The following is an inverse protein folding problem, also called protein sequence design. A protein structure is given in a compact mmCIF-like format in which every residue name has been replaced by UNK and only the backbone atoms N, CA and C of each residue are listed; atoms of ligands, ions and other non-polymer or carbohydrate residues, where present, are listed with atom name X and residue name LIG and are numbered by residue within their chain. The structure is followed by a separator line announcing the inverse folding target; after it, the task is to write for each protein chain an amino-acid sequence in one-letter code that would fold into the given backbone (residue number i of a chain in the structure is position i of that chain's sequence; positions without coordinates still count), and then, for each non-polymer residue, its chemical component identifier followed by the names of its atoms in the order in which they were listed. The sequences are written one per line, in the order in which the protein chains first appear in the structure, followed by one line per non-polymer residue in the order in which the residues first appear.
data_IF_693619426172
#
_entry.id   IF_693619426172
#
_cell.length_a   1.000
_cell.length_b   1.000
_cell.length_c   1.000
_cell.angle_alpha   90.00
_cell.angle_beta   90.00
_cell.angle_gamma   90.00
#
_symmetry.space_group_name_H-M   'P 1'
#
loop_
_entity.id
_entity.type
_entity.pdbx_description
1 polymer ?
2 polymer ?
#
# COMPACT_ATOMS: atom_id res chain seq x y z
N UNK A 11 19.10 -0.03 6.95
CA UNK A 11 19.97 -0.05 5.79
C UNK A 11 19.76 -1.34 4.98
N UNK A 12 19.39 -2.41 5.69
CA UNK A 12 19.16 -3.69 5.03
C UNK A 12 18.03 -3.58 4.02
N UNK A 13 16.98 -2.86 4.39
CA UNK A 13 15.82 -2.69 3.52
C UNK A 13 16.06 -1.53 2.56
N UNK A 14 16.27 -1.85 1.28
CA UNK A 14 16.51 -0.83 0.26
C UNK A 14 15.28 0.05 0.04
N UNK A 15 14.13 -0.59 -0.13
CA UNK A 15 12.89 0.16 -0.37
C UNK A 15 11.70 -0.57 0.23
N UNK A 16 10.60 0.17 0.40
CA UNK A 16 9.39 -0.41 0.99
C UNK A 16 8.14 0.21 0.39
N UNK A 17 7.01 -0.51 0.51
CA UNK A 17 5.74 -0.04 -0.03
C UNK A 17 4.60 -0.40 0.92
N UNK A 18 3.59 0.47 1.00
CA UNK A 18 2.44 0.23 1.88
C UNK A 18 1.14 0.29 1.09
N UNK A 19 0.17 -0.52 1.50
CA UNK A 19 -1.13 -0.56 0.83
C UNK A 19 -2.27 -0.36 1.82
N UNK A 20 -3.15 0.60 1.52
CA UNK A 20 -4.29 0.87 2.39
C UNK A 20 -5.56 0.33 1.74
N UNK A 21 -6.17 -0.67 2.37
CA UNK A 21 -7.40 -1.26 1.85
C UNK A 21 -8.32 -1.64 3.00
N UNK A 22 -9.60 -1.33 2.87
CA UNK A 22 -10.57 -1.66 3.91
C UNK A 22 -11.38 -2.88 3.53
N UNK B 1 -7.68 -1.96 7.46
CA UNK B 1 -6.45 -2.79 7.55
C UNK B 1 -5.44 -2.34 6.49
N UNK B 2 -4.16 -2.38 6.85
CA UNK B 2 -3.11 -1.99 5.92
C UNK B 2 -2.03 -3.07 5.85
N UNK B 3 -1.44 -3.22 4.68
CA UNK B 3 -0.39 -4.23 4.49
C UNK B 3 0.90 -3.57 4.02
N UNK B 4 2.00 -3.87 4.70
CA UNK B 4 3.29 -3.28 4.34
C UNK B 4 4.26 -4.34 3.82
N UNK B 5 4.81 -4.10 2.64
CA UNK B 5 5.78 -5.01 2.04
C UNK B 5 7.15 -4.32 1.90
N UNK B 6 8.21 -5.08 2.11
CA UNK B 6 9.55 -4.55 2.00
C UNK B 6 10.25 -5.19 0.80
N UNK B 7 10.86 -4.36 -0.06
CA UNK B 7 11.54 -4.85 -1.24
C UNK B 7 13.00 -4.40 -1.29
N UNK B 8 13.78 -5.09 -2.12
CA UNK B 8 15.19 -4.78 -2.27
C UNK B 8 15.44 -3.99 -3.56
N UNK B 9 16.70 -3.65 -3.81
CA UNK B 9 17.08 -2.90 -5.00
C UNK B 9 16.71 -3.67 -6.27
N UNK B 10 16.62 -4.99 -6.14
CA UNK B 10 16.29 -5.83 -7.29
C UNK B 10 14.77 -5.93 -7.47
N UNK B 11 14.02 -5.06 -6.80
CA UNK B 11 12.57 -5.07 -6.90
C UNK B 11 12.03 -6.42 -6.48
N UNK B 12 12.66 -6.99 -5.45
CA UNK B 12 12.26 -8.29 -4.93
C UNK B 12 11.79 -8.14 -3.49
N UNK B 13 10.63 -8.69 -3.18
CA UNK B 13 10.10 -8.60 -1.83
C UNK B 13 10.90 -9.49 -0.88
N UNK B 14 11.37 -8.90 0.21
CA UNK B 14 12.15 -9.63 1.18
C UNK B 14 11.35 -9.92 2.45
N UNK B 15 10.53 -8.95 2.87
CA UNK B 15 9.73 -9.13 4.08
C UNK B 15 8.27 -8.75 3.87
N UNK B 16 7.37 -9.60 4.37
CA UNK B 16 5.94 -9.35 4.26
C UNK B 16 5.31 -9.29 5.65
N UNK B 17 4.56 -8.23 5.93
CA UNK B 17 3.95 -8.08 7.25
C UNK B 17 2.62 -7.32 7.18
N UNK B 18 1.70 -7.68 8.08
CA UNK B 18 0.40 -7.03 8.14
C UNK B 18 0.33 -6.18 9.40
N UNK B 19 -0.12 -4.94 9.25
CA UNK B 19 -0.21 -4.03 10.39
C UNK B 19 -1.51 -4.22 11.17
N UNK B 20 -2.51 -4.84 10.54
CA UNK B 20 -3.79 -5.05 11.21
C UNK B 20 -4.14 -6.54 11.26
N UNK B 21 -5.05 -6.89 12.17
CA UNK B 21 -5.47 -8.29 12.31
C UNK B 21 -6.09 -8.79 11.02
N UNK B 22 -6.95 -7.98 10.42
CA UNK B 22 -7.59 -8.38 9.17
C UNK B 22 -6.51 -8.54 8.09
N UNK B 23 -5.54 -7.63 8.12
CA UNK B 23 -4.45 -7.66 7.16
C UNK B 23 -3.63 -8.95 7.32
N UNK B 24 -3.42 -9.36 8.57
CA UNK B 24 -2.64 -10.57 8.83
C UNK B 24 -3.39 -11.81 8.31
N UNK B 25 -4.71 -11.78 8.37
CA UNK B 25 -5.50 -12.91 7.90
C UNK B 25 -5.29 -13.13 6.40
N UNK B 26 -5.25 -12.04 5.65
CA UNK B 26 -5.06 -12.13 4.20
C UNK B 26 -3.58 -12.28 3.82
N UNK B 27 -2.72 -11.57 4.54
CA UNK B 27 -1.28 -11.61 4.29
C UNK B 27 -0.70 -12.98 4.63
N UNK B 28 -1.16 -13.56 5.72
CA UNK B 28 -0.67 -14.86 6.17
C UNK B 28 -0.93 -15.95 5.13
N UNK B 29 -0.01 -16.90 5.04
CA UNK B 29 -0.13 -18.00 4.10
C UNK B 29 0.58 -17.70 2.78
N UNK B 30 1.07 -16.47 2.62
CA UNK B 30 1.77 -16.10 1.40
C UNK B 30 3.24 -16.49 1.47
N UNK B 31 3.61 -17.54 0.74
CA UNK B 31 5.01 -17.98 0.73
C UNK B 31 5.59 -17.80 -0.67
N UNK B 32 6.33 -16.71 -0.86
CA UNK B 32 6.96 -16.41 -2.15
C UNK B 32 7.56 -15.00 -2.12
N UNK B 33 8.64 -14.85 -1.37
CA UNK B 33 9.30 -13.57 -1.23
C UNK B 33 9.81 -13.06 -2.59
N UNK B 34 10.29 -13.99 -3.40
CA UNK B 34 10.84 -13.65 -4.71
C UNK B 34 9.80 -12.96 -5.60
N UNK B 35 8.54 -13.39 -5.57
CA UNK B 35 7.51 -12.79 -6.43
C UNK B 35 6.28 -12.33 -5.64
N UNK B 36 6.48 -11.85 -4.41
CA UNK B 36 5.36 -11.38 -3.61
C UNK B 36 4.84 -10.02 -4.08
N UNK B 37 5.65 -9.29 -4.84
CA UNK B 37 5.21 -7.97 -5.31
C UNK B 37 3.84 -8.03 -5.97
N UNK B 38 3.75 -8.70 -7.12
CA UNK B 38 2.49 -8.80 -7.84
C UNK B 38 1.58 -9.90 -7.28
N UNK B 39 2.14 -11.07 -7.01
CA UNK B 39 1.36 -12.21 -6.52
C UNK B 39 0.67 -11.92 -5.18
N UNK B 40 1.40 -11.37 -4.22
CA UNK B 40 0.81 -11.09 -2.91
C UNK B 40 -0.29 -10.05 -3.01
N UNK B 41 -0.10 -9.04 -3.84
CA UNK B 41 -1.10 -7.99 -3.98
C UNK B 41 -2.42 -8.55 -4.51
N UNK B 42 -2.36 -9.43 -5.50
CA UNK B 42 -3.58 -10.00 -6.07
C UNK B 42 -4.18 -11.05 -5.14
N UNK B 43 -3.34 -11.89 -4.55
CA UNK B 43 -3.82 -12.93 -3.64
C UNK B 43 -4.46 -12.31 -2.40
N UNK B 44 -3.83 -11.27 -1.88
CA UNK B 44 -4.34 -10.58 -0.69
C UNK B 44 -5.72 -10.00 -0.96
N UNK B 45 -5.89 -9.38 -2.12
CA UNK B 45 -7.19 -8.79 -2.46
C UNK B 45 -8.25 -9.88 -2.50
N UNK B 46 -7.90 -11.03 -3.06
CA UNK B 46 -8.84 -12.14 -3.13
C UNK B 46 -9.16 -12.64 -1.73
N UNK B 47 -8.14 -12.70 -0.88
CA UNK B 47 -8.33 -13.17 0.49
C UNK B 47 -9.32 -12.27 1.21
N UNK B 48 -9.17 -10.96 1.01
CA UNK B 48 -10.08 -10.01 1.62
C UNK B 48 -11.49 -10.23 1.08
N UNK B 49 -11.57 -10.51 -0.21
CA UNK B 49 -12.86 -10.75 -0.85
C UNK B 49 -13.53 -11.96 -0.20
N UNK B 50 -12.76 -13.03 -0.02
CA UNK B 50 -13.29 -14.23 0.61
C UNK B 50 -13.74 -13.96 2.04
N UNK B 51 -12.95 -13.17 2.76
CA UNK B 51 -13.26 -12.83 4.14
C UNK B 51 -14.51 -11.94 4.19
N UNK B 52 -14.77 -11.21 3.11
CA UNK B 52 -15.93 -10.34 3.05
C UNK B 52 -15.59 -8.88 3.37
N UNK B 53 -14.34 -8.63 3.75
CA UNK B 53 -13.93 -7.27 4.07
C UNK B 53 -14.03 -6.36 2.84
N UNK B 54 -13.69 -6.91 1.67
CA UNK B 54 -13.75 -6.15 0.43
C UNK B 54 -14.81 -6.71 -0.49
N UNK B 55 -15.61 -5.81 -1.07
CA UNK B 55 -16.67 -6.21 -1.98
C UNK B 55 -16.40 -5.62 -3.37
N UNK B 56 -16.58 -6.43 -4.38
CA UNK B 56 -16.35 -6.00 -5.75
C UNK B 56 -17.32 -4.89 -6.15
N UNK B 57 -18.33 -4.65 -5.33
CA UNK B 57 -19.29 -3.59 -5.63
C UNK B 57 -18.66 -2.21 -5.45
N UNK B 58 -17.86 -1.81 -6.42
CA UNK B 58 -17.19 -0.51 -6.37
C UNK B 58 -16.20 -0.46 -5.21
N UNK B 59 -14.95 -0.84 -5.50
CA UNK B 59 -13.92 -0.85 -4.47
C UNK B 59 -12.67 -0.11 -4.94
N UNK B 60 -12.27 0.90 -4.17
CA UNK B 60 -11.07 1.68 -4.50
C UNK B 60 -9.94 1.29 -3.56
N UNK B 61 -8.74 1.12 -4.11
CA UNK B 61 -7.59 0.76 -3.30
C UNK B 61 -6.46 1.78 -3.45
N UNK B 62 -5.93 2.24 -2.32
CA UNK B 62 -4.86 3.23 -2.35
C UNK B 62 -3.53 2.57 -2.02
N UNK B 63 -2.54 2.75 -2.89
CA UNK B 63 -1.22 2.16 -2.66
C UNK B 63 -0.15 3.25 -2.65
N UNK B 64 0.66 3.26 -1.61
CA UNK B 64 1.73 4.24 -1.49
C UNK B 64 3.08 3.55 -1.50
N UNK B 65 4.07 4.18 -2.10
CA UNK B 65 5.40 3.59 -2.17
C UNK B 65 6.46 4.61 -1.78
N UNK B 66 7.57 4.12 -1.23
CA UNK B 66 8.64 5.01 -0.83
C UNK B 66 10.01 4.39 -1.10
N UNK B 67 10.94 5.23 -1.54
CA UNK B 67 12.30 4.80 -1.83
C UNK B 67 13.28 5.61 -0.98
N UNK B 68 14.44 5.04 -0.68
CA UNK B 68 15.42 5.74 0.15
C UNK B 68 16.14 6.81 -0.66
N UNK B 69 15.82 8.07 -0.38
CA UNK B 69 16.43 9.18 -1.08
C UNK B 69 17.73 9.62 -0.40
N UNK B 70 18.08 8.97 0.71
CA UNK B 70 19.30 9.32 1.42
C UNK B 70 20.52 9.09 0.55
N UNK B 71 20.40 8.22 -0.44
CA UNK B 71 21.51 7.94 -1.34
C UNK B 71 21.36 8.72 -2.65
N UNK B 72 22.40 9.45 -3.04
CA UNK B 72 22.37 10.23 -4.27
C UNK B 72 22.19 9.30 -5.47
N UNK B 73 22.88 8.17 -5.45
CA UNK B 73 22.78 7.20 -6.53
C UNK B 73 21.34 6.70 -6.64
N UNK B 74 20.74 6.44 -5.49
CA UNK B 74 19.36 5.96 -5.43
C UNK B 74 18.40 7.01 -5.97
N UNK B 75 18.66 8.28 -5.64
CA UNK B 75 17.78 9.36 -6.09
C UNK B 75 17.70 9.40 -7.62
N UNK B 76 18.85 9.32 -8.28
CA UNK B 76 18.88 9.34 -9.74
C UNK B 76 18.15 8.12 -10.31
N UNK B 77 18.44 6.97 -9.75
CA UNK B 77 17.82 5.71 -10.18
C UNK B 77 16.36 5.62 -9.71
N UNK B 78 15.99 6.50 -8.77
CA UNK B 78 14.65 6.50 -8.20
C UNK B 78 13.58 6.55 -9.28
N UNK B 79 13.80 7.33 -10.32
CA UNK B 79 12.81 7.43 -11.38
C UNK B 79 12.59 6.06 -12.00
N UNK B 80 13.67 5.32 -12.21
CA UNK B 80 13.59 3.99 -12.79
C UNK B 80 12.89 3.03 -11.82
N UNK B 81 13.22 3.16 -10.54
CA UNK B 81 12.62 2.29 -9.52
C UNK B 81 11.12 2.53 -9.41
N UNK B 82 10.73 3.80 -9.44
CA UNK B 82 9.32 4.16 -9.33
C UNK B 82 8.53 3.59 -10.50
N UNK B 83 9.07 3.74 -11.71
CA UNK B 83 8.38 3.25 -12.89
C UNK B 83 8.19 1.73 -12.81
N UNK B 84 9.22 1.03 -12.39
CA UNK B 84 9.14 -0.43 -12.26
C UNK B 84 8.18 -0.82 -11.13
N UNK B 85 8.23 -0.06 -10.04
CA UNK B 85 7.36 -0.36 -8.90
C UNK B 85 5.90 -0.27 -9.33
N UNK B 86 5.57 0.78 -10.08
CA UNK B 86 4.21 0.96 -10.57
C UNK B 86 3.84 -0.16 -11.53
N UNK B 87 4.79 -0.55 -12.37
CA UNK B 87 4.56 -1.61 -13.35
C UNK B 87 4.26 -2.94 -12.66
N UNK B 88 4.97 -3.25 -11.59
CA UNK B 88 4.76 -4.52 -10.90
C UNK B 88 3.35 -4.59 -10.32
N UNK B 89 2.89 -3.50 -9.71
CA UNK B 89 1.54 -3.48 -9.16
C UNK B 89 0.53 -3.46 -10.29
N UNK B 90 0.93 -2.86 -11.41
CA UNK B 90 0.05 -2.78 -12.56
C UNK B 90 -0.29 -4.18 -13.06
N UNK B 91 0.72 -5.05 -13.07
CA UNK B 91 0.52 -6.42 -13.51
C UNK B 91 -0.47 -7.12 -12.59
N UNK B 92 -0.31 -6.90 -11.30
CA UNK B 92 -1.21 -7.52 -10.33
C UNK B 92 -2.62 -7.05 -10.62
N UNK B 93 -2.75 -5.78 -10.94
CA UNK B 93 -4.05 -5.22 -11.26
C UNK B 93 -4.60 -5.87 -12.51
N UNK B 94 -3.75 -6.07 -13.51
CA UNK B 94 -4.17 -6.70 -14.74
C UNK B 94 -4.65 -8.11 -14.45
N UNK B 95 -4.06 -8.74 -13.45
CA UNK B 95 -4.45 -10.10 -13.07
C UNK B 95 -5.89 -10.11 -12.59
N UNK B 96 -6.23 -9.09 -11.81
CA UNK B 96 -7.57 -8.96 -11.26
C UNK B 96 -8.58 -8.70 -12.36
N UNK B 97 -8.22 -7.82 -13.29
CA UNK B 97 -9.09 -7.47 -14.41
C UNK B 97 -10.51 -7.17 -13.92
N UNK B 98 -10.61 -6.44 -12.81
CA UNK B 98 -11.91 -6.11 -12.26
C UNK B 98 -12.27 -4.66 -12.58
N UNK B 99 -13.29 -4.48 -13.42
CA UNK B 99 -13.74 -3.15 -13.81
C UNK B 99 -14.23 -2.34 -12.61
N UNK B 100 -14.86 -3.02 -11.65
CA UNK B 100 -15.41 -2.33 -10.47
C UNK B 100 -14.29 -1.87 -9.54
N UNK B 101 -13.09 -2.39 -9.72
CA UNK B 101 -11.98 -2.02 -8.86
C UNK B 101 -11.04 -1.04 -9.56
N UNK B 102 -10.80 0.09 -8.90
CA UNK B 102 -9.92 1.12 -9.43
C UNK B 102 -8.76 1.36 -8.47
N UNK B 103 -7.55 1.36 -9.00
CA UNK B 103 -6.37 1.56 -8.15
C UNK B 103 -5.88 3.00 -8.20
N UNK B 104 -5.13 3.38 -7.19
CA UNK B 104 -4.56 4.72 -7.09
C UNK B 104 -3.18 4.64 -6.46
N UNK B 105 -2.21 5.35 -7.02
CA UNK B 105 -0.86 5.31 -6.48
C UNK B 105 -0.35 6.71 -6.14
N UNK B 106 0.47 6.78 -5.09
CA UNK B 106 1.05 8.03 -4.65
C UNK B 106 2.50 7.82 -4.21
N UNK B 107 3.28 8.90 -4.16
CA UNK B 107 4.67 8.79 -3.75
C UNK B 107 4.84 9.28 -2.31
N UNK B 108 5.78 8.68 -1.60
CA UNK B 108 6.03 9.05 -0.21
C UNK B 108 7.52 9.32 0.01
N UNK B 109 7.84 10.42 0.68
CA UNK B 109 9.22 10.77 0.95
C UNK B 109 9.59 10.38 2.37
N UNK B 110 10.85 10.57 2.72
CA UNK B 110 11.32 10.22 4.05
C UNK B 110 10.60 11.07 5.10
N UNK B 111 10.19 12.26 4.72
CA UNK B 111 9.49 13.15 5.65
C UNK B 111 8.20 12.51 6.14
N UNK B 112 7.41 11.99 5.21
CA UNK B 112 6.15 11.33 5.56
C UNK B 112 6.42 10.05 6.35
N UNK B 113 7.46 9.33 5.97
CA UNK B 113 7.80 8.09 6.65
C UNK B 113 8.10 8.35 8.12
N UNK B 114 8.86 9.40 8.39
CA UNK B 114 9.21 9.73 9.77
C UNK B 114 7.95 10.04 10.56
N UNK B 115 7.02 10.77 9.95
CA UNK B 115 5.77 11.10 10.62
C UNK B 115 4.97 9.83 10.89
N UNK B 116 4.97 8.92 9.93
CA UNK B 116 4.25 7.66 10.06
C UNK B 116 4.82 6.86 11.24
N UNK B 117 6.14 6.87 11.38
CA UNK B 117 6.81 6.15 12.45
C UNK B 117 6.37 6.71 13.81
N UNK B 118 6.29 8.03 13.91
CA UNK B 118 5.89 8.68 15.14
C UNK B 118 4.47 8.25 15.52
N UNK B 119 3.59 8.17 14.53
CA UNK B 119 2.22 7.77 14.78
C UNK B 119 2.04 6.25 14.66
N UNK B 120 3.15 5.54 14.39
CA UNK B 120 3.09 4.09 14.26
C UNK B 120 1.96 3.67 13.32
N UNK B 121 1.81 4.41 12.23
CA UNK B 121 0.78 4.10 11.24
C UNK B 121 1.38 4.00 9.84
N UNK B 122 0.68 3.31 8.95
CA UNK B 122 1.17 3.14 7.58
C UNK B 122 1.27 4.50 6.89
N UNK B 123 2.32 4.67 6.09
CA UNK B 123 2.53 5.93 5.39
C UNK B 123 1.39 6.20 4.41
N UNK B 124 0.84 5.13 3.82
CA UNK B 124 -0.25 5.28 2.87
C UNK B 124 -1.46 5.92 3.55
N UNK B 125 -1.75 5.45 4.76
CA UNK B 125 -2.88 5.99 5.51
C UNK B 125 -2.62 7.44 5.87
N UNK B 126 -1.36 7.74 6.20
CA UNK B 126 -0.98 9.10 6.55
C UNK B 126 -1.31 10.05 5.40
N UNK B 127 -1.06 9.61 4.18
CA UNK B 127 -1.32 10.44 3.01
C UNK B 127 -2.80 10.85 2.97
N UNK B 128 -3.69 9.88 3.16
CA UNK B 128 -5.13 10.17 3.16
C UNK B 128 -5.47 11.10 4.32
N UNK B 129 -4.83 10.85 5.46
CA UNK B 129 -5.07 11.66 6.65
C UNK B 129 -4.68 13.11 6.38
N UNK B 130 -3.58 13.29 5.65
CA UNK B 130 -3.10 14.62 5.32
C UNK B 130 -4.14 15.37 4.50
N UNK B 131 -4.73 14.68 3.53
CA UNK B 131 -5.76 15.30 2.68
C UNK B 131 -6.95 15.72 3.53
N UNK B 132 -7.30 14.89 4.50
CA UNK B 132 -8.43 15.18 5.37
C UNK B 132 -8.21 16.49 6.11
N UNK B 133 -6.99 16.70 6.60
CA UNK B 133 -6.69 17.93 7.32
C UNK B 133 -6.82 19.13 6.38
N UNK B 134 -6.38 18.97 5.14
CA UNK B 134 -6.48 20.05 4.17
C UNK B 134 -7.94 20.40 3.93
N UNK B 135 -8.78 19.37 3.87
CA UNK B 135 -10.20 19.55 3.65
C UNK B 135 -10.84 20.24 4.86
N UNK B 136 -10.23 20.04 6.02
CA UNK B 136 -10.75 20.62 7.25
C UNK B 136 -11.82 19.74 7.88
N UNK B 137 -12.09 18.59 7.27
CA UNK B 137 -13.09 17.66 7.77
C UNK B 137 -12.56 16.93 9.00
N UNK B 138 -13.39 16.82 10.04
CA UNK B 138 -12.97 16.13 11.26
C UNK B 138 -12.86 14.64 10.99
N UNK B 139 -11.65 14.19 10.65
CA UNK B 139 -11.42 12.79 10.36
C UNK B 139 -10.34 12.20 11.25
N UNK B 140 -10.56 10.97 11.69
CA UNK B 140 -9.61 10.29 12.55
C UNK B 140 -9.20 8.94 11.94
N UNK B 141 -8.09 8.40 12.40
CA UNK B 141 -7.59 7.13 11.88
C UNK B 141 -8.59 6.01 12.11
N UNK B 142 -9.11 5.91 13.32
CA UNK B 142 -10.07 4.86 13.64
C UNK B 142 -11.34 4.98 12.79
N UNK B 143 -11.82 6.20 12.66
CA UNK B 143 -13.03 6.45 11.87
C UNK B 143 -12.82 6.10 10.41
N UNK B 144 -11.66 6.49 9.87
CA UNK B 144 -11.34 6.21 8.48
C UNK B 144 -11.17 4.71 8.27
N UNK B 145 -10.54 4.06 9.24
CA UNK B 145 -10.34 2.62 9.18
C UNK B 145 -11.67 1.89 9.16
N UNK B 146 -12.62 2.38 9.96
CA UNK B 146 -13.94 1.76 10.01
C UNK B 146 -14.69 2.01 8.70
N UNK B 147 -14.32 3.09 8.01
CA UNK B 147 -14.95 3.42 6.74
C UNK B 147 -14.14 2.84 5.58
N UNK B 148 -14.83 2.48 4.51
CA UNK B 148 -14.16 1.91 3.35
C UNK B 148 -13.34 2.97 2.62
N UNK B 149 -12.30 2.53 1.92
CA UNK B 149 -11.44 3.45 1.17
C UNK B 149 -12.28 4.18 0.13
N UNK B 150 -13.14 3.44 -0.54
CA UNK B 150 -14.00 4.02 -1.57
C UNK B 150 -14.89 5.09 -0.96
N UNK B 151 -15.46 4.80 0.20
CA UNK B 151 -16.33 5.75 0.89
C UNK B 151 -15.56 7.01 1.25
N UNK B 152 -14.32 6.85 1.71
CA UNK B 152 -13.50 7.98 2.09
C UNK B 152 -13.22 8.86 0.87
N UNK B 153 -12.93 8.23 -0.25
CA UNK B 153 -12.64 8.96 -1.48
C UNK B 153 -13.85 9.79 -1.92
N UNK B 154 -15.03 9.17 -1.89
CA UNK B 154 -16.25 9.85 -2.29
C UNK B 154 -16.91 10.52 -1.09
N UNK B 155 -16.90 11.84 -1.10
CA UNK B 155 -17.51 12.61 -0.02
C UNK B 155 -18.20 13.85 -0.57
#
# INVERSE_FOLDING_TARGET
GRNVMLNNSSGSEYAYVSVDVN
PSVEFTINSKHKVIVTSAINQDASEVLDGLELKEKDLKSALVMVLEKAESLGYISDDKNYVLVSMALNDKNKKTRDKREEKIDELKETIEQGIEALDNDTIVHRTVTVDLEERNKALENELSMGRYYLYLEAKEKGMDITIDEVKSSKISDLIEK
#
